data_IF_077467237571
#
_entry.id   IF_077467237571
#
_cell.length_a   1.000
_cell.length_b   1.000
_cell.length_c   1.000
_cell.angle_alpha   90.00
_cell.angle_beta   90.00
_cell.angle_gamma   90.00
#
_symmetry.space_group_name_H-M   'P 1'
#
loop_
_entity.id
_entity.type
_entity.pdbx_description
1 polymer ?
#
# COMPACT_ATOMS: atom_id res chain seq x y z
N UNK A 1 -28.18 13.37 24.91
CA UNK A 1 -27.07 12.89 24.04
C UNK A 1 -27.54 13.00 22.53
N UNK A 2 -26.91 13.54 21.38
CA UNK A 2 -26.96 13.25 20.20
C UNK A 2 -26.61 11.49 20.12
N UNK A 3 -27.18 10.62 19.69
CA UNK A 3 -26.67 8.98 19.16
C UNK A 3 -25.76 9.74 17.79
N UNK A 4 -24.12 8.76 17.92
CA UNK A 4 -23.68 8.89 17.00
C UNK A 4 -23.55 7.33 16.73
N UNK A 5 -22.97 7.28 15.14
CA UNK A 5 -22.46 5.29 14.63
C UNK A 5 -20.90 5.95 14.75
N UNK A 6 -20.53 5.13 14.28
CA UNK A 6 -18.82 5.06 14.08
C UNK A 6 -18.57 4.27 13.54
N UNK A 7 -17.48 4.56 12.40
CA UNK A 7 -16.84 3.61 11.53
C UNK A 7 -15.38 3.50 12.28
N UNK A 8 -14.73 2.01 12.06
CA UNK A 8 -14.19 1.71 12.94
C UNK A 8 -13.15 0.52 11.87
N UNK A 9 -11.71 0.93 11.79
CA UNK A 9 -11.06 -0.02 11.06
C UNK A 9 -9.92 -0.39 12.38
N UNK A 10 -9.56 -1.62 13.14
CA UNK A 10 -8.84 -1.82 13.30
C UNK A 10 -7.42 -3.00 12.32
N UNK A 11 -6.22 -2.65 13.11
CA UNK A 11 -5.32 -3.16 12.24
C UNK A 11 -4.55 -4.07 12.96
N UNK A 12 -4.31 -5.48 13.19
CA UNK A 12 -3.29 -5.95 14.23
C UNK A 12 -1.69 -6.32 13.07
N UNK A 13 -0.73 -6.19 13.97
CA UNK A 13 0.21 -5.98 13.55
C UNK A 13 1.13 -7.50 13.36
N UNK A 14 2.35 -7.41 13.13
CA UNK A 14 2.70 -8.75 13.41
C UNK A 14 3.41 -9.09 14.63
N UNK A 15 3.48 -8.13 15.27
CA UNK A 15 4.38 -8.39 16.67
C UNK A 15 3.09 -7.95 17.72
N UNK A 16 1.84 -8.10 17.42
CA UNK A 16 0.82 -8.12 17.82
C UNK A 16 0.18 -6.67 18.53
N UNK A 17 0.69 -5.66 17.90
CA UNK A 17 0.16 -4.49 18.19
C UNK A 17 -1.02 -4.23 17.12
N UNK A 18 -2.07 -3.44 18.36
CA UNK A 18 -3.49 -2.96 17.38
C UNK A 18 -3.26 -1.72 16.97
N UNK A 19 -3.45 -1.03 16.42
CA UNK A 19 -3.92 0.29 15.60
C UNK A 19 -5.17 0.25 15.45
N UNK A 20 -6.40 1.60 15.99
CA UNK A 20 -7.34 1.89 15.61
C UNK A 20 -7.63 2.69 15.16
N UNK A 21 -8.28 3.04 14.01
CA UNK A 21 -8.62 4.59 13.05
C UNK A 21 -10.59 4.48 13.25
N UNK A 22 -10.93 5.20 13.75
CA UNK A 22 -11.77 5.70 14.67
C UNK A 22 -12.37 6.81 13.66
N UNK A 23 -13.51 7.10 13.38
CA UNK A 23 -14.43 8.12 12.43
C UNK A 23 -16.10 8.36 13.08
N UNK A 24 -16.06 9.21 13.84
CA UNK A 24 -17.90 9.18 14.50
C UNK A 24 -18.34 9.80 13.73
N UNK A 25 -19.93 9.40 13.26
CA UNK A 25 -20.88 10.10 12.30
C UNK A 25 -21.71 10.57 12.93
N UNK A 26 -22.41 11.83 13.23
CA UNK A 26 -23.43 12.21 14.04
C UNK A 26 -25.47 11.69 13.25
N UNK A 27 -26.02 11.01 13.97
CA UNK A 27 -27.28 10.81 13.35
C UNK A 27 -27.86 12.23 13.25
N UNK A 28 -28.23 12.42 12.00
CA UNK A 28 -29.52 13.27 12.10
C UNK A 28 -30.95 12.36 11.83
N UNK A 29 -31.68 13.49 13.00
CA UNK A 29 -33.19 12.31 13.39
C UNK A 29 -33.34 11.05 13.68
N UNK A 30 -31.96 10.53 14.41
CA UNK A 30 -32.37 8.95 14.29
C UNK A 30 -31.35 8.25 13.10
N UNK A 31 -30.86 8.95 12.53
CA UNK A 31 -30.24 8.13 10.85
C UNK A 31 -28.90 8.45 10.80
N UNK A 32 -28.18 7.74 9.93
CA UNK A 32 -27.09 8.30 9.27
C UNK A 32 -27.15 8.82 8.10
N UNK A 33 -26.80 10.03 7.67
CA UNK A 33 -26.81 10.70 5.94
C UNK A 33 -26.24 10.13 5.09
N UNK A 34 -26.45 9.22 4.43
CA UNK A 34 -25.11 8.49 3.10
C UNK A 34 -23.90 9.31 2.73
N UNK A 35 -23.90 10.81 2.48
CA UNK A 35 -23.41 11.50 2.59
C UNK A 35 -22.15 11.80 3.81
N UNK A 36 -22.68 11.40 5.09
CA UNK A 36 -22.14 11.20 6.50
C UNK A 36 -21.08 10.11 6.56
N UNK A 37 -21.75 9.10 5.74
CA UNK A 37 -21.10 7.35 5.99
C UNK A 37 -20.28 7.85 5.17
N UNK A 38 -20.20 8.10 3.74
CA UNK A 38 -19.08 8.46 2.92
C UNK A 38 -18.06 8.93 3.21
N UNK A 39 -18.33 10.15 3.70
CA UNK A 39 -17.41 11.17 4.45
C UNK A 39 -16.20 9.95 5.32
N UNK A 40 -16.91 9.68 6.29
CA UNK A 40 -16.40 8.69 7.07
C UNK A 40 -15.36 7.77 6.83
N UNK A 41 -15.92 6.83 5.76
CA UNK A 41 -15.66 5.66 5.02
C UNK A 41 -13.99 6.46 4.44
N UNK A 42 -14.31 7.25 3.47
CA UNK A 42 -13.16 8.17 3.04
C UNK A 42 -12.11 8.58 4.30
N UNK A 43 -12.48 9.27 5.33
CA UNK A 43 -11.25 9.38 6.25
C UNK A 43 -10.86 8.34 6.40
N UNK A 44 -11.97 7.56 7.07
CA UNK A 44 -10.82 5.66 7.74
C UNK A 44 -9.87 5.29 6.58
N UNK A 45 -10.39 5.24 5.14
CA UNK A 45 -9.46 5.05 4.13
C UNK A 45 -8.10 5.79 3.74
N UNK A 46 -8.19 7.02 4.02
CA UNK A 46 -6.94 8.00 4.06
C UNK A 46 -6.32 7.75 5.24
N UNK A 47 -6.59 7.71 6.29
CA UNK A 47 -5.68 7.21 7.77
C UNK A 47 -5.47 5.94 7.32
N UNK A 48 -5.92 4.99 6.70
CA UNK A 48 -5.26 3.64 6.93
C UNK A 48 -3.94 3.55 5.83
N UNK A 49 -4.36 4.27 4.59
CA UNK A 49 -3.57 4.14 4.14
C UNK A 49 -1.96 4.91 4.17
N UNK A 50 -2.45 6.57 5.01
CA UNK A 50 -1.07 7.15 5.73
C UNK A 50 -0.45 6.28 6.45
N UNK A 51 -1.01 5.36 7.51
CA UNK A 51 -0.53 4.49 8.87
C UNK A 51 0.15 3.61 7.64
N UNK A 52 -0.35 2.41 6.55
CA UNK A 52 0.33 1.48 6.18
C UNK A 52 1.72 2.14 5.42
N UNK A 53 1.32 3.09 5.00
CA UNK A 53 2.72 4.08 4.37
C UNK A 53 3.63 3.88 5.31
N UNK A 54 3.86 5.14 6.24
CA UNK A 54 4.35 5.12 7.36
C UNK A 54 5.20 3.50 7.66
N UNK A 55 4.01 2.42 8.02
CA UNK A 55 4.65 1.13 8.41
C UNK A 55 6.16 0.41 7.11
N UNK A 56 5.56 0.64 6.12
CA UNK A 56 6.78 0.67 5.44
C UNK A 56 8.28 1.40 5.00
N UNK A 57 7.28 2.94 5.14
CA UNK A 57 8.82 3.41 4.79
C UNK A 57 9.40 3.46 6.27
N UNK A 58 9.37 3.08 7.79
CA UNK A 58 9.79 2.97 9.18
C UNK A 58 10.54 1.75 8.58
N UNK A 59 10.09 0.58 8.41
CA UNK A 59 10.55 -0.71 8.04
C UNK A 59 11.90 -1.01 6.68
N UNK A 60 11.37 0.26 5.87
CA UNK A 60 12.78 0.28 4.78
C UNK A 60 14.19 1.42 5.39
N UNK A 61 13.51 1.97 6.34
CA UNK A 61 14.77 2.84 7.12
C UNK A 61 15.27 2.19 7.77
N UNK A 62 14.48 1.37 9.11
CA UNK A 62 15.12 -0.14 9.13
C UNK A 62 16.27 -0.86 8.42
N UNK A 63 15.56 -1.51 8.12
CA UNK A 63 16.89 -2.25 6.70
C UNK A 63 17.86 -1.80 6.21
N UNK A 64 17.87 -0.37 5.83
CA UNK A 64 18.66 0.54 4.91
C UNK A 64 19.90 0.79 6.07
N UNK A 65 19.77 1.26 7.67
CA UNK A 65 20.64 1.37 8.56
C UNK A 65 21.07 -0.02 9.08
N UNK A 66 20.22 -1.75 8.71
CA UNK A 66 21.04 -2.77 9.30
C UNK A 66 21.98 -3.20 8.36
N UNK A 67 22.03 -2.91 6.58
CA UNK A 67 23.37 -2.58 6.04
C UNK A 67 24.40 -1.73 6.06
N UNK A 68 23.95 -1.36 6.74
CA UNK A 68 25.16 0.37 7.23
C UNK A 68 26.17 0.28 8.63
N UNK A 69 25.40 -1.25 9.09
CA UNK A 69 26.34 -1.48 10.65
C UNK A 69 27.77 -2.07 9.85
N UNK A 70 28.40 -1.36 9.86
CA UNK A 70 30.03 -1.97 9.51
C UNK A 70 30.14 -3.48 10.55
N UNK A 71 29.78 -4.15 9.80
CA UNK A 71 30.59 -5.84 10.64
C UNK A 71 31.88 -5.02 11.64
N UNK A 72 31.80 -5.02 12.85
CA UNK A 72 33.00 -4.75 14.51
C UNK A 72 33.51 -6.32 13.55
N UNK A 73 34.75 -5.98 13.04
CA UNK A 73 35.55 -6.80 12.77
C UNK A 73 36.99 -6.48 13.65
N UNK A 74 36.49 -7.57 14.97
CA UNK A 74 37.60 -7.57 16.11
C UNK A 74 38.82 -8.05 15.36
N UNK A 75 39.78 -6.99 14.50
CA UNK A 75 40.94 -7.12 14.44
C UNK A 75 41.27 -7.67 15.38
N UNK A 76 41.33 -8.77 15.64
CA UNK A 76 42.75 -9.44 15.85
C UNK A 76 44.23 -10.55 15.20
N UNK A 77 45.00 -9.54 15.56
CA UNK A 77 46.41 -10.24 14.82
C UNK A 77 46.78 -11.48 15.01
N UNK A 78 47.12 -12.09 14.18
CA UNK A 78 47.96 -13.34 13.99
C UNK A 78 47.60 -14.52 14.57
N UNK A 79 46.92 -15.11 13.40
CA UNK A 79 47.36 -16.97 13.12
C UNK A 79 47.99 -17.06 11.95
N UNK A 80 49.32 -17.33 11.68
CA UNK A 80 49.65 -17.38 10.36
C UNK A 80 49.18 -19.23 9.97
N UNK A 81 48.71 -19.33 8.73
CA UNK A 81 47.68 -20.68 8.29
C UNK A 81 47.02 -20.61 6.84
N UNK A 82 48.07 -20.68 5.99
CA UNK A 82 47.82 -20.82 4.34
C UNK A 82 46.62 -22.01 4.27
N UNK A 83 46.02 -21.29 3.54
CA UNK A 83 45.08 -22.58 2.40
C UNK A 83 44.09 -21.12 1.70
N UNK A 84 44.22 -21.16 0.28
CA UNK A 84 43.49 -20.78 -0.98
C UNK A 84 41.69 -20.73 -0.79
N UNK A 85 41.67 -19.86 -2.37
CA UNK A 85 40.17 -19.74 -2.36
C UNK A 85 40.62 -18.09 -3.08
N UNK A 86 40.52 -18.22 -4.37
CA UNK A 86 40.10 -17.81 -5.38
C UNK A 86 39.06 -16.72 -5.23
N UNK A 87 39.71 -15.34 -5.69
CA UNK A 87 39.48 -15.08 -7.68
C UNK A 87 38.54 -15.65 -7.74
N UNK A 88 37.17 -14.51 -8.06
CA UNK A 88 36.61 -13.86 -8.94
C UNK A 88 36.25 -12.64 -9.09
N UNK A 89 37.13 -12.12 -10.08
CA UNK A 89 37.18 -10.57 -10.93
C UNK A 89 36.43 -11.11 -12.04
N UNK A 90 35.38 -10.28 -12.65
CA UNK A 90 34.74 -10.70 -13.66
C UNK A 90 33.79 -11.36 -14.17
N UNK A 91 32.66 -10.55 -15.02
CA UNK A 91 32.29 -9.18 -15.96
C UNK A 91 30.59 -9.29 -16.36
N UNK A 92 30.54 -7.87 -17.00
CA UNK A 92 29.39 -8.06 -17.95
C UNK A 92 28.03 -7.45 -18.02
N UNK A 93 27.48 -6.46 -18.31
CA UNK A 93 26.45 -5.82 -18.95
C UNK A 93 25.93 -6.62 -19.32
N UNK A 94 24.42 -6.57 -19.08
CA UNK A 94 23.43 -6.57 -20.59
C UNK A 94 22.21 -5.56 -19.87
N UNK A 95 22.02 -4.30 -20.83
CA UNK A 95 21.20 -3.66 -21.16
C UNK A 95 20.37 -4.75 -21.78
N UNK A 96 18.97 -4.62 -21.94
CA UNK A 96 18.19 -4.54 -22.70
C UNK A 96 16.69 -4.34 -22.18
N UNK A 97 16.50 -2.57 -22.83
CA UNK A 97 15.34 -2.24 -23.15
C UNK A 97 14.31 -2.98 -24.02
N UNK A 98 13.35 -3.71 -23.06
CA UNK A 98 12.47 -4.09 -24.09
C UNK A 98 11.13 -3.23 -23.51
N UNK A 99 10.95 -2.15 -24.11
CA UNK A 99 9.71 -1.73 -24.30
C UNK A 99 8.84 -2.81 -25.27
N UNK A 100 8.21 -3.24 -25.06
CA UNK A 100 6.88 -3.69 -26.03
C UNK A 100 5.52 -4.46 -25.51
N UNK A 101 5.08 -3.50 -24.86
CA UNK A 101 3.82 -3.90 -25.09
C UNK A 101 2.65 -2.90 -24.79
N UNK A 102 2.56 -2.28 -26.41
CA UNK A 102 1.15 -1.68 -26.98
C UNK A 102 -0.09 -2.95 -27.76
N UNK A 103 -0.88 -2.68 -26.50
CA UNK A 103 -2.21 -2.67 -27.47
C UNK A 103 -3.74 -2.25 -26.85
N UNK A 104 -3.65 -0.98 -26.84
CA UNK A 104 -5.12 -1.36 -26.95
C UNK A 104 -6.14 -1.78 -25.98
N UNK A 105 -6.75 -0.40 -25.32
CA UNK A 105 -8.58 -0.71 -25.44
C UNK A 105 -8.89 0.27 -24.79
N UNK A 106 -10.39 0.42 -25.73
CA UNK A 106 -11.11 1.36 -25.37
C UNK A 106 -10.84 3.20 -25.05
N UNK A 107 -11.08 3.64 -26.49
CA UNK A 107 -11.36 5.36 -26.13
C UNK A 107 -12.90 5.41 -26.24
N UNK A 108 -13.53 6.05 -25.15
CA UNK A 108 -14.92 6.14 -24.83
C UNK A 108 -15.33 6.84 -26.24
N UNK A 109 -16.25 6.71 -26.98
CA UNK A 109 -17.28 7.56 -27.47
C UNK A 109 -18.57 7.33 -27.01
N UNK A 110 -19.20 8.26 -26.59
CA UNK A 110 -20.12 8.53 -25.91
C UNK A 110 -20.99 8.39 -27.50
N UNK A 111 -22.50 7.62 -27.22
CA UNK A 111 -23.78 7.56 -28.03
C UNK A 111 -24.82 7.15 -26.91
N UNK A 112 -25.30 8.64 -26.44
CA UNK A 112 -26.01 8.77 -25.66
C UNK A 112 -27.76 8.53 -26.92
N UNK A 113 -28.71 7.20 -26.81
CA UNK A 113 -29.89 6.90 -27.35
C UNK A 113 -30.70 5.77 -26.28
N UNK A 114 -31.75 6.71 -25.44
CA UNK A 114 -32.42 5.35 -25.02
C UNK A 114 -33.17 4.90 -25.88
N UNK A 115 -33.15 3.28 -25.48
CA UNK A 115 -33.85 2.16 -26.11
C UNK A 115 -35.59 2.69 -26.47
N UNK A 116 -36.04 2.74 -27.40
CA UNK A 116 -37.45 2.86 -28.56
C UNK A 116 -38.48 2.44 -27.31
N UNK A 117 -39.54 2.85 -26.70
CA UNK A 117 -40.65 1.82 -26.13
C UNK A 117 -41.54 0.80 -27.07
N UNK A 118 -41.29 -0.02 -26.99
CA UNK A 118 -42.04 -1.23 -27.55
C UNK A 118 -43.98 -0.99 -27.52
N UNK A 119 -44.40 -0.47 -28.13
CA UNK A 119 -45.98 -0.21 -28.68
C UNK A 119 -46.68 -1.86 -28.07
N UNK A 120 -46.76 -2.56 -27.36
CA UNK A 120 -47.91 -3.38 -27.20
C UNK A 120 -49.17 -2.90 -28.60
N UNK A 121 -49.37 -4.09 -29.80
CA UNK A 121 -50.47 -4.28 -30.50
C UNK A 121 -50.93 -5.36 -29.95
N UNK A 122 -52.51 -5.25 -30.02
CA UNK A 122 -53.62 -5.59 -29.47
C UNK A 122 -54.11 -7.17 -30.75
#
# INVERSE_FOLDING_TARGET
MAASSTVNIEITLLDGKKENISHSIAKENGDISFPGLLNSINFVQEKCNQLLTKIIEDEKSKRANLKLRPKDVPENENLIGDEKGEDDDDDDDNDEDEDDDDDDDDDDEITSTEPPEKKHKT
#
